data_IF_638615588328
#
_entry.id   IF_638615588328
#
_cell.length_a   1.000
_cell.length_b   1.000
_cell.length_c   1.000
_cell.angle_alpha   90.00
_cell.angle_beta   90.00
_cell.angle_gamma   90.00
#
_symmetry.space_group_name_H-M   'P 1'
#
loop_
_entity.id
_entity.type
_entity.pdbx_description
1 polymer ?
#
# COMPACT_ATOMS: atom_id res chain seq x y z
N UNK A 1 -5.18 -75.16 -22.60
CA UNK A 1 -5.43 -74.57 -20.94
C UNK A 1 -5.20 -73.64 -21.08
N UNK A 2 -3.54 -73.28 -21.63
CA UNK A 2 -2.33 -71.82 -20.99
C UNK A 2 -3.08 -70.85 -21.41
N UNK A 3 -4.02 -70.72 -22.79
CA UNK A 3 -3.76 -69.54 -23.60
C UNK A 3 -5.46 -68.41 -22.15
N UNK A 4 -5.96 -69.57 -22.03
CA UNK A 4 -7.26 -68.90 -21.25
C UNK A 4 -6.95 -68.16 -19.71
N UNK A 5 -5.69 -68.95 -19.73
CA UNK A 5 -5.29 -68.31 -17.88
C UNK A 5 -4.49 -67.32 -18.45
N UNK A 6 -3.77 -67.32 -19.46
CA UNK A 6 -3.10 -65.75 -20.25
C UNK A 6 -4.15 -64.26 -20.02
N UNK A 7 -5.00 -64.78 -20.73
CA UNK A 7 -6.36 -63.88 -21.03
C UNK A 7 -6.98 -63.28 -19.85
N UNK A 8 -7.67 -64.29 -18.82
CA UNK A 8 -8.12 -64.07 -17.52
C UNK A 8 -6.77 -62.75 -16.81
N UNK A 9 -5.34 -63.49 -16.82
CA UNK A 9 -4.61 -62.75 -15.99
C UNK A 9 -3.92 -61.36 -16.87
N UNK A 10 -4.41 -61.32 -18.02
CA UNK A 10 -4.44 -59.62 -19.09
C UNK A 10 -5.50 -59.05 -18.35
N UNK A 11 -6.95 -59.42 -18.30
CA UNK A 11 -8.30 -58.65 -17.71
C UNK A 11 -8.03 -58.57 -16.25
N UNK A 12 -7.25 -59.71 -15.53
CA UNK A 12 -7.03 -59.15 -13.98
C UNK A 12 -6.24 -57.45 -13.98
N UNK A 13 -5.37 -57.44 -14.72
CA UNK A 13 -4.00 -56.22 -14.70
C UNK A 13 -4.72 -55.10 -15.78
N UNK A 14 -5.74 -55.32 -16.30
CA UNK A 14 -6.38 -53.97 -16.85
C UNK A 14 -7.07 -53.20 -15.91
N UNK A 15 -7.85 -54.37 -15.51
CA UNK A 15 -8.71 -53.86 -14.15
C UNK A 15 -7.97 -53.43 -13.01
N UNK A 16 -6.84 -54.21 -12.34
CA UNK A 16 -6.20 -52.90 -11.55
C UNK A 16 -5.22 -51.74 -12.19
N UNK A 17 -5.13 -52.00 -13.32
CA UNK A 17 -4.66 -50.78 -13.42
C UNK A 17 -5.46 -49.33 -13.57
N UNK A 18 -6.84 -50.06 -14.09
CA UNK A 18 -8.10 -48.82 -14.42
C UNK A 18 -8.12 -48.48 -12.92
N UNK A 19 -8.54 -49.31 -11.72
CA UNK A 19 -8.47 -48.69 -10.71
C UNK A 19 -7.50 -47.95 -9.80
N UNK A 20 -6.68 -48.38 -10.04
CA UNK A 20 -5.45 -47.59 -9.98
C UNK A 20 -5.16 -45.80 -10.31
N UNK A 21 -5.25 -45.68 -11.60
CA UNK A 21 -5.95 -44.51 -12.55
C UNK A 21 -6.74 -44.27 -11.68
N UNK A 22 -8.34 -44.74 -11.34
CA UNK A 22 -9.50 -43.90 -10.82
C UNK A 22 -9.23 -43.51 -9.91
N UNK A 23 -8.20 -44.21 -9.03
CA UNK A 23 -7.66 -43.89 -7.59
C UNK A 23 -6.45 -42.51 -7.20
N UNK A 24 -5.73 -42.66 -7.96
CA UNK A 24 -4.84 -41.65 -8.90
C UNK A 24 -5.33 -40.22 -8.72
N UNK A 25 -6.11 -40.43 -10.17
CA UNK A 25 -7.25 -39.49 -10.33
C UNK A 25 -8.00 -38.57 -9.25
N UNK A 26 -9.10 -39.32 -8.08
CA UNK A 26 -9.75 -39.48 -7.34
C UNK A 26 -8.44 -38.68 -5.76
N UNK A 27 -7.40 -39.11 -6.50
CA UNK A 27 -6.26 -38.71 -4.80
C UNK A 27 -5.70 -37.49 -5.65
N UNK A 28 -5.54 -36.74 -6.95
CA UNK A 28 -5.20 -35.26 -7.23
C UNK A 28 -6.32 -34.35 -7.33
N UNK A 29 -7.95 -34.97 -7.86
CA UNK A 29 -8.87 -34.17 -7.73
C UNK A 29 -9.05 -33.77 -6.13
N UNK A 30 -8.71 -35.01 -5.06
CA UNK A 30 -8.56 -34.80 -3.46
C UNK A 30 -7.80 -33.58 -3.23
N UNK A 31 -6.57 -34.14 -3.78
CA UNK A 31 -5.24 -32.44 -3.55
C UNK A 31 -5.79 -31.16 -4.15
N UNK A 32 -6.62 -31.17 -5.43
CA UNK A 32 -6.97 -30.24 -6.19
C UNK A 32 -7.88 -29.76 -5.25
N UNK A 33 -9.11 -30.18 -4.61
CA UNK A 33 -10.40 -29.85 -3.86
C UNK A 33 -10.02 -29.83 -2.61
N UNK A 34 -8.96 -29.95 -2.19
CA UNK A 34 -8.40 -29.51 -0.83
C UNK A 34 -7.88 -27.91 -0.63
N UNK A 35 -7.85 -27.33 -2.44
CA UNK A 35 -7.54 -26.13 -2.16
C UNK A 35 -9.55 -25.23 -2.77
N UNK A 36 -10.34 -24.69 -1.68
CA UNK A 36 -11.34 -24.86 -1.58
C UNK A 36 -11.91 -24.42 -2.91
N UNK A 37 -12.84 -24.47 -3.90
CA UNK A 37 -13.04 -24.24 -5.29
C UNK A 37 -14.50 -23.52 -5.16
N UNK A 38 -14.56 -21.76 -5.33
CA UNK A 38 -15.41 -21.53 -5.39
C UNK A 38 -15.72 -21.47 -6.82
N UNK A 39 -16.83 -22.17 -6.94
CA UNK A 39 -17.81 -21.89 -8.47
C UNK A 39 -16.86 -21.65 -9.37
N UNK A 40 -16.94 -20.38 -10.14
CA UNK A 40 -16.17 -20.06 -11.47
C UNK A 40 -14.85 -19.58 -11.03
N UNK A 41 -14.36 -19.79 -10.29
CA UNK A 41 -12.93 -19.25 -9.28
C UNK A 41 -12.15 -19.80 -9.94
N UNK A 42 -12.51 -21.35 -10.79
CA UNK A 42 -11.29 -21.92 -11.11
C UNK A 42 -11.08 -21.48 -12.38
N UNK A 43 -11.81 -21.09 -13.26
CA UNK A 43 -11.67 -20.27 -14.40
C UNK A 43 -11.61 -18.71 -15.10
N UNK A 44 -11.62 -17.89 -13.78
CA UNK A 44 -12.38 -16.88 -14.28
C UNK A 44 -12.12 -15.73 -12.97
N UNK A 45 -11.08 -14.81 -12.91
CA UNK A 45 -11.28 -14.02 -11.93
C UNK A 45 -12.17 -12.73 -11.90
N UNK A 46 -12.95 -13.23 -12.91
CA UNK A 46 -14.78 -12.26 -12.69
C UNK A 46 -15.37 -12.35 -11.37
N UNK A 47 -15.32 -13.09 -10.29
CA UNK A 47 -15.61 -13.42 -9.56
C UNK A 47 -15.44 -12.38 -8.39
N UNK A 48 -13.78 -12.38 -7.98
CA UNK A 48 -12.78 -11.64 -7.57
C UNK A 48 -12.93 -10.31 -7.72
N UNK A 49 -12.55 -9.57 -9.08
CA UNK A 49 -13.58 -8.64 -9.72
C UNK A 49 -14.33 -7.85 -9.21
N UNK A 50 -15.57 -8.71 -9.41
CA UNK A 50 -17.00 -8.22 -8.70
C UNK A 50 -17.15 -7.80 -7.23
N UNK A 51 -16.32 -8.76 -6.34
CA UNK A 51 -16.27 -8.92 -4.91
C UNK A 51 -15.32 -7.30 -4.46
N UNK A 52 -14.19 -6.88 -5.35
CA UNK A 52 -12.93 -6.21 -5.34
C UNK A 52 -13.74 -4.49 -5.43
N UNK A 53 -14.75 -4.81 -6.50
CA UNK A 53 -15.13 -3.24 -7.19
C UNK A 53 -16.67 -3.07 -6.33
N UNK A 54 -17.18 -4.35 -5.26
CA UNK A 54 -17.69 -3.81 -4.49
C UNK A 54 -17.42 -3.10 -2.94
N UNK A 55 -16.22 -2.67 -3.10
CA UNK A 55 -14.99 -2.49 -2.01
C UNK A 55 -15.98 -2.96 -0.88
N UNK A 56 -16.22 -4.48 -0.57
CA UNK A 56 -16.37 -5.67 0.55
C UNK A 56 -15.58 -6.60 0.85
N UNK A 57 -14.48 -7.06 -0.18
CA UNK A 57 -13.65 -7.90 -0.31
C UNK A 57 -13.13 -8.82 0.69
N UNK A 58 -12.47 -8.17 1.82
CA UNK A 58 -12.12 -8.20 2.69
C UNK A 58 -13.27 -8.61 3.50
N UNK A 59 -14.39 -8.66 3.98
CA UNK A 59 -15.63 -9.10 4.60
C UNK A 59 -15.87 -10.87 3.86
N UNK A 60 -15.69 -10.88 2.44
CA UNK A 60 -16.23 -11.86 1.55
C UNK A 60 -14.68 -12.79 2.05
N UNK A 61 -13.75 -11.94 2.19
CA UNK A 61 -12.53 -13.20 2.66
C UNK A 61 -12.62 -13.94 3.73
N UNK A 62 -12.78 -12.90 4.85
CA UNK A 62 -13.64 -13.86 5.93
C UNK A 62 -14.20 -14.92 6.47
N UNK A 63 -15.44 -14.35 5.68
CA UNK A 63 -16.60 -15.29 5.20
C UNK A 63 -16.13 -16.92 5.08
N UNK A 64 -15.43 -16.68 3.98
CA UNK A 64 -14.57 -17.56 3.31
C UNK A 64 -13.78 -18.58 3.75
N UNK A 65 -12.90 -17.73 5.08
CA UNK A 65 -12.14 -18.50 5.49
C UNK A 65 -12.72 -19.00 6.80
N UNK A 66 -14.19 -18.31 7.28
CA UNK A 66 -14.36 -19.35 7.95
C UNK A 66 -15.22 -20.85 7.87
N UNK A 67 -15.57 -20.48 6.27
CA UNK A 67 -16.33 -21.72 6.41
C UNK A 67 -15.63 -22.77 5.47
N UNK A 68 -14.34 -22.43 5.01
CA UNK A 68 -13.65 -23.42 3.92
C UNK A 68 -12.19 -23.69 4.43
N UNK A 69 -11.77 -22.72 6.10
CA UNK A 69 -10.79 -22.84 6.87
C UNK A 69 -9.17 -21.80 5.88
N UNK A 70 -7.99 -22.41 6.50
CA UNK A 70 -7.07 -21.32 6.44
C UNK A 70 -6.59 -21.46 4.92
N UNK A 71 -6.77 -21.93 3.84
CA UNK A 71 -6.86 -21.56 2.50
C UNK A 71 -7.80 -21.71 1.40
N UNK A 72 -7.90 -20.89 0.78
CA UNK A 72 -9.09 -20.41 -0.13
C UNK A 72 -8.63 -20.41 -1.41
N UNK A 73 -9.21 -20.79 -2.64
CA UNK A 73 -9.17 -20.57 -3.98
C UNK A 73 -9.91 -19.18 -4.50
N UNK A 74 -9.47 -18.43 -4.51
CA UNK A 74 -10.04 -17.30 -5.62
C UNK A 74 -9.99 -16.66 -6.46
N UNK A 75 -9.33 -17.40 -7.42
CA UNK A 75 -9.18 -16.69 -8.57
C UNK A 75 -8.14 -18.14 -9.63
N UNK A 76 -8.08 -18.69 -10.88
CA UNK A 76 -7.15 -19.68 -11.63
C UNK A 76 -6.18 -20.08 -10.99
N UNK A 77 -5.26 -19.12 -10.61
CA UNK A 77 -4.07 -18.72 -10.35
C UNK A 77 -4.12 -17.97 -8.90
N UNK A 78 -4.41 -17.73 -7.88
CA UNK A 78 -4.95 -17.23 -7.29
C UNK A 78 -5.30 -17.49 -5.82
N UNK A 79 -4.39 -17.87 -4.73
CA UNK A 79 -4.92 -18.34 -3.69
C UNK A 79 -4.98 -17.62 -2.05
N UNK A 80 -6.12 -17.34 -1.33
CA UNK A 80 -6.23 -16.50 -0.40
C UNK A 80 -5.70 -17.46 0.83
N UNK A 81 -4.62 -16.97 2.01
CA UNK A 81 -4.39 -17.76 2.90
C UNK A 81 -4.09 -16.96 4.32
N UNK A 82 -5.20 -17.81 5.13
CA UNK A 82 -5.26 -16.98 6.56
C UNK A 82 -4.56 -18.21 7.61
N UNK A 83 -3.42 -18.35 7.81
CA UNK A 83 -2.86 -18.81 8.03
C UNK A 83 -1.17 -18.34 8.93
N UNK A 84 -0.77 -17.83 10.29
CA UNK A 84 -0.12 -16.62 10.74
C UNK A 84 1.09 -18.20 10.41
N UNK A 85 1.72 -19.26 10.76
CA UNK A 85 2.64 -19.96 9.91
C UNK A 85 3.13 -19.88 8.69
N UNK A 86 2.25 -19.60 7.82
CA UNK A 86 2.59 -19.75 6.41
C UNK A 86 3.55 -18.11 6.08
N UNK A 87 3.78 -17.21 7.34
CA UNK A 87 4.12 -15.88 7.17
C UNK A 87 5.59 -15.69 6.70
N UNK A 88 6.44 -16.81 7.42
CA UNK A 88 7.63 -17.25 7.38
C UNK A 88 8.25 -18.14 6.11
N UNK A 89 7.29 -18.69 5.61
CA UNK A 89 7.50 -18.98 4.16
C UNK A 89 7.04 -18.39 3.24
N UNK A 90 5.94 -17.81 3.10
CA UNK A 90 5.70 -16.58 1.67
C UNK A 90 6.53 -15.54 1.71
N UNK A 91 7.00 -15.18 3.16
CA UNK A 91 7.54 -13.44 3.22
C UNK A 91 9.06 -13.84 3.54
N UNK A 92 9.66 -14.73 3.39
CA UNK A 92 11.12 -15.28 3.25
C UNK A 92 11.95 -14.12 2.51
N UNK A 93 13.38 -14.32 3.17
CA UNK A 93 14.45 -13.55 1.96
C UNK A 93 15.28 -14.27 1.59
N UNK A 94 14.95 -15.80 0.63
CA UNK A 94 15.63 -16.78 0.27
C UNK A 94 15.15 -16.22 -1.63
N UNK A 95 14.00 -15.65 -1.39
CA UNK A 95 13.51 -15.37 -2.95
C UNK A 95 13.14 -16.64 -3.61
N UNK A 96 12.33 -17.92 -2.85
CA UNK A 96 11.67 -18.69 -3.16
C UNK A 96 9.89 -18.09 -3.82
N UNK A 97 9.59 -17.53 -3.31
CA UNK A 97 8.31 -16.40 -3.67
C UNK A 97 8.82 -15.31 -4.08
N UNK A 98 8.72 -14.84 -5.38
CA UNK A 98 8.57 -13.66 -5.96
C UNK A 98 7.20 -13.10 -5.71
N UNK A 99 7.62 -11.58 -5.44
CA UNK A 99 6.38 -10.50 -5.62
C UNK A 99 5.87 -10.86 -7.04
N UNK A 100 4.46 -10.84 -7.37
CA UNK A 100 3.06 -11.11 -8.39
C UNK A 100 3.66 -9.46 -9.15
N UNK A 101 3.44 -9.90 -10.59
CA UNK A 101 3.75 -8.93 -11.91
C UNK A 101 2.64 -7.77 -11.64
N UNK A 102 1.36 -8.34 -10.82
CA UNK A 102 0.24 -7.25 -10.62
C UNK A 102 0.77 -5.80 -10.88
N UNK A 103 2.05 -6.05 -9.36
CA UNK A 103 2.75 -4.69 -9.17
C UNK A 103 3.30 -4.41 -10.22
N UNK A 104 4.21 -4.90 -11.07
CA UNK A 104 4.90 -4.34 -12.25
C UNK A 104 4.18 -3.99 -13.35
N UNK A 105 3.12 -4.36 -13.54
CA UNK A 105 2.06 -3.77 -14.82
C UNK A 105 1.36 -2.61 -14.48
N UNK A 106 1.10 -1.90 -12.95
CA UNK A 106 -0.11 -1.54 -12.39
C UNK A 106 0.55 0.64 -12.48
N UNK A 107 2.06 0.38 -12.06
CA UNK A 107 2.42 1.61 -12.41
C UNK A 107 2.16 2.87 -13.69
N UNK A 108 2.17 3.86 -13.04
CA UNK A 108 2.49 5.32 -14.51
C UNK A 108 3.59 5.08 -14.76
N UNK A 109 4.61 4.57 -13.45
CA UNK A 109 6.28 4.65 -13.03
C UNK A 109 7.06 3.57 -12.72
N UNK A 110 7.30 2.76 -13.33
CA UNK A 110 8.52 1.54 -12.70
C UNK A 110 9.12 1.80 -11.13
N UNK A 111 9.35 1.31 -10.47
CA UNK A 111 9.77 1.81 -8.83
C UNK A 111 9.79 0.77 -7.90
N UNK A 112 10.98 1.06 -7.07
CA UNK A 112 10.90 0.40 -5.94
C UNK A 112 9.85 -0.62 -5.50
N UNK A 113 8.53 -0.38 -5.34
CA UNK A 113 7.75 -1.04 -4.82
C UNK A 113 7.41 -1.81 -6.09
N UNK A 114 7.32 -1.42 -7.22
CA UNK A 114 6.88 -2.70 -8.62
C UNK A 114 7.58 -3.19 -8.83
N UNK A 115 9.28 -3.37 -8.20
CA UNK A 115 10.20 -4.20 -8.75
C UNK A 115 10.19 -5.89 -8.04
N UNK A 116 9.98 -6.38 -9.10
CA UNK A 116 9.80 -7.91 -9.09
C UNK A 116 11.05 -8.88 -9.36
N UNK A 117 12.18 -8.26 -9.20
CA UNK A 117 13.28 -8.98 -9.29
C UNK A 117 14.05 -8.70 -8.35
N UNK A 118 14.44 -9.67 -7.36
CA UNK A 118 15.00 -9.74 -6.25
C UNK A 118 16.50 -8.84 -5.89
N UNK A 119 17.26 -8.72 -6.99
CA UNK A 119 18.52 -8.58 -7.09
C UNK A 119 18.73 -6.88 -7.47
N UNK A 120 17.50 -6.87 -8.37
CA UNK A 120 17.13 -5.28 -8.96
C UNK A 120 16.45 -4.21 -7.53
N UNK A 121 15.66 -4.74 -6.56
CA UNK A 121 14.99 -4.51 -6.18
C UNK A 121 15.89 -4.20 -4.34
N UNK A 122 16.78 -5.24 -4.31
CA UNK A 122 17.90 -5.25 -3.45
C UNK A 122 19.02 -4.46 -3.81
N UNK A 123 19.29 -4.09 -4.74
CA UNK A 123 20.21 -2.91 -5.86
C UNK A 123 20.09 -1.59 -5.37
N UNK A 124 18.56 -1.48 -6.07
CA UNK A 124 17.51 -0.02 -5.57
C UNK A 124 17.42 0.37 -4.04
N UNK A 125 17.64 -0.69 -3.46
CA UNK A 125 16.68 -0.57 -2.13
C UNK A 125 17.96 -0.02 -1.15
N UNK A 126 18.85 -0.51 -1.48
CA UNK A 126 20.36 -0.70 -0.74
C UNK A 126 20.74 0.42 -0.05
N UNK A 127 20.84 1.66 -1.55
CA UNK A 127 21.29 2.96 -1.09
C UNK A 127 20.72 3.99 0.21
N UNK A 128 19.30 3.65 -0.07
CA UNK A 128 18.29 4.42 1.09
C UNK A 128 18.19 3.61 2.40
N UNK A 129 18.08 2.25 2.46
CA UNK A 129 17.68 1.70 3.45
C UNK A 129 18.20 2.05 4.68
N UNK A 130 19.48 3.21 4.98
CA UNK A 130 19.77 3.69 5.95
C UNK A 130 18.76 4.53 6.59
N UNK A 131 18.11 5.23 5.65
CA UNK A 131 17.37 6.66 5.67
C UNK A 131 15.80 5.86 6.73
N UNK A 132 15.52 5.04 6.09
CA UNK A 132 14.42 4.67 6.66
C UNK A 132 14.60 3.40 8.37
N UNK A 133 16.20 3.62 8.69
CA UNK A 133 16.05 3.19 9.97
C UNK A 133 15.82 3.82 11.18
N UNK A 134 15.49 3.62 12.52
CA UNK A 134 15.25 4.82 13.42
C UNK A 134 15.84 5.69 13.51
N UNK A 135 17.31 5.59 13.43
CA UNK A 135 18.13 6.81 13.19
C UNK A 135 17.84 7.62 12.08
N UNK A 136 17.86 7.04 10.93
CA UNK A 136 17.23 7.85 9.80
C UNK A 136 16.81 8.71 9.86
N UNK A 137 15.01 8.12 10.54
CA UNK A 137 14.09 8.65 10.24
C UNK A 137 13.85 9.48 11.74
N UNK A 138 14.23 9.68 13.14
CA UNK A 138 14.22 10.50 14.27
C UNK A 138 14.72 11.74 13.78
N UNK A 139 15.50 12.36 12.93
CA UNK A 139 16.02 13.44 12.89
C UNK A 139 14.87 14.29 12.17
N UNK A 140 13.46 13.49 11.59
CA UNK A 140 12.71 14.37 11.19
C UNK A 140 11.65 14.49 11.82
N UNK A 141 11.73 14.74 13.34
CA UNK A 141 10.94 14.68 14.10
C UNK A 141 10.34 16.58 14.34
N UNK A 142 11.54 17.18 13.92
CA UNK A 142 10.43 18.51 14.03
C UNK A 142 10.40 19.25 13.03
N UNK A 143 10.25 18.03 11.35
CA UNK A 143 9.31 18.43 10.73
C UNK A 143 7.73 18.08 10.75
N UNK A 144 7.86 17.01 11.38
CA UNK A 144 5.99 16.62 11.73
C UNK A 144 5.56 17.40 12.66
N UNK A 145 6.78 17.77 13.99
CA UNK A 145 6.23 18.68 14.89
C UNK A 145 5.53 20.01 14.47
N UNK A 146 6.19 20.69 13.40
CA UNK A 146 5.67 22.01 12.40
C UNK A 146 4.57 21.20 11.77
N UNK A 147 4.22 20.18 11.12
CA UNK A 147 2.69 19.97 10.65
C UNK A 147 1.55 19.71 11.66
N UNK A 148 2.08 18.94 12.85
CA UNK A 148 1.23 18.57 13.96
C UNK A 148 0.46 20.02 14.69
N UNK A 149 1.65 21.04 15.10
CA UNK A 149 1.35 22.56 15.23
C UNK A 149 0.28 22.95 14.73
N UNK A 150 0.50 22.80 13.01
CA UNK A 150 -0.46 23.75 12.14
C UNK A 150 -1.98 22.57 12.29
N UNK A 151 -2.08 21.65 12.37
CA UNK A 151 -3.08 20.36 12.25
C UNK A 151 -4.03 21.16 13.70
N UNK A 152 -3.09 21.36 14.85
CA UNK A 152 -3.94 21.87 15.90
C UNK A 152 -4.26 22.90 15.43
N UNK A 153 -3.34 24.30 14.88
CA UNK A 153 -4.31 26.13 14.99
C UNK A 153 -4.96 25.29 14.06
N UNK A 154 -5.30 24.48 13.21
CA UNK A 154 -6.26 24.79 11.71
C UNK A 154 -7.70 24.08 13.04
N UNK A 155 -7.32 23.46 13.27
CA UNK A 155 -8.67 23.03 14.39
C UNK A 155 -9.20 23.59 15.49
N UNK A 156 -8.66 24.27 16.31
CA UNK A 156 -8.87 25.44 17.42
C UNK A 156 -9.66 26.36 16.67
N UNK A 157 -8.61 27.01 15.73
CA UNK A 157 -9.55 28.41 14.82
C UNK A 157 -10.66 28.21 14.26
N UNK A 158 -10.74 27.09 13.50
CA UNK A 158 -11.66 26.61 12.74
C UNK A 158 -13.06 25.96 13.35
N UNK A 159 -12.90 25.01 14.50
CA UNK A 159 -13.98 24.59 15.14
C UNK A 159 -13.64 24.04 16.16
N UNK A 160 -13.25 25.26 17.60
CA UNK A 160 -13.17 25.41 18.54
C UNK A 160 -13.55 26.48 18.85
N UNK A 161 -12.60 27.90 17.84
CA UNK A 161 -13.13 29.77 18.24
C UNK A 161 -13.27 29.95 17.37
N UNK A 162 -13.92 29.45 15.71
CA UNK A 162 -14.12 29.85 14.95
C UNK A 162 -15.24 29.53 14.15
N UNK A 163 -15.84 29.72 12.73
CA UNK A 163 -17.00 29.83 12.24
C UNK A 163 -17.59 28.54 11.86
N UNK A 164 -17.60 27.68 12.69
CA UNK A 164 -17.49 25.71 12.49
C UNK A 164 -17.57 25.58 13.80
N UNK A 165 -17.46 26.24 14.76
CA UNK A 165 -17.37 25.84 16.16
C UNK A 165 -18.48 24.91 16.42
N UNK A 166 -19.42 25.35 16.16
CA UNK A 166 -20.77 24.49 16.46
C UNK A 166 -21.00 23.41 15.56
N UNK A 167 -20.06 23.23 14.82
CA UNK A 167 -20.28 22.61 13.31
C UNK A 167 -19.41 21.23 13.82
N UNK A 168 -20.11 19.78 12.96
CA UNK A 168 -19.08 18.93 13.40
C UNK A 168 -17.39 18.75 12.33
N UNK A 169 -16.51 18.86 13.04
CA UNK A 169 -15.21 18.57 12.09
C UNK A 169 -15.09 16.66 11.79
N UNK A 170 -15.22 17.45 9.89
CA UNK A 170 -14.51 15.92 9.30
C UNK A 170 -13.48 15.82 9.52
N UNK A 171 -12.60 15.32 10.59
CA UNK A 171 -11.72 14.98 11.72
C UNK A 171 -11.02 13.88 10.56
N UNK A 172 -11.48 12.86 10.06
CA UNK A 172 -10.80 11.85 9.10
C UNK A 172 -10.33 12.48 8.10
N UNK A 173 -10.72 13.76 7.03
CA UNK A 173 -10.33 14.79 6.29
C UNK A 173 -9.27 15.57 6.65
N UNK A 174 -9.11 16.20 7.94
CA UNK A 174 -7.99 16.62 8.48
C UNK A 174 -7.01 15.81 8.72
N UNK A 175 -6.94 14.90 9.04
CA UNK A 175 -6.17 13.33 9.41
C UNK A 175 -5.55 13.28 7.64
N UNK A 176 -6.14 13.46 6.54
CA UNK A 176 -5.66 12.87 5.50
C UNK A 176 -4.63 14.37 5.28
N UNK A 177 -5.22 15.37 5.45
CA UNK A 177 -4.63 16.72 5.09
C UNK A 177 -3.24 17.02 5.45
N UNK A 178 -3.31 16.04 6.92
CA UNK A 178 -1.75 16.70 7.64
C UNK A 178 -0.92 15.66 7.51
N UNK A 179 -1.30 13.98 6.73
CA UNK A 179 -0.89 13.16 6.52
C UNK A 179 0.23 13.63 5.17
N UNK A 180 -0.61 14.02 4.30
CA UNK A 180 -0.42 14.60 3.22
C UNK A 180 1.07 15.62 3.18
N UNK A 181 0.77 16.73 3.82
CA UNK A 181 1.12 18.12 4.28
C UNK A 181 2.71 17.64 4.72
N UNK A 182 2.78 16.72 6.16
CA UNK A 182 3.93 15.67 7.15
C UNK A 182 4.53 15.10 5.73
N UNK A 183 4.19 14.18 5.21
CA UNK A 183 4.87 13.54 3.74
C UNK A 183 5.96 14.88 3.04
N UNK A 184 4.78 15.74 2.24
CA UNK A 184 5.00 16.41 1.40
C UNK A 184 7.07 17.44 2.98
N UNK A 185 6.60 17.60 3.93
CA UNK A 185 7.60 18.45 4.86
C UNK A 185 8.84 17.55 5.16
N UNK A 186 8.76 16.16 5.30
CA UNK A 186 9.94 15.39 5.42
C UNK A 186 10.72 15.10 4.23
N UNK A 187 9.86 15.33 3.03
CA UNK A 187 10.20 14.77 1.95
C UNK A 187 11.25 16.03 1.38
N UNK A 188 11.01 17.27 1.00
CA UNK A 188 11.03 18.26 0.80
C UNK A 188 11.33 20.02 1.74
N UNK A 189 11.67 19.57 2.97
CA UNK A 189 11.35 20.45 4.05
C UNK A 189 10.15 21.63 3.78
N UNK A 190 9.04 21.29 2.99
CA UNK A 190 8.03 21.68 2.13
C UNK A 190 6.66 21.17 2.42
N UNK A 191 5.34 21.88 2.78
CA UNK A 191 3.63 21.12 3.21
C UNK A 191 3.56 21.46 1.82
N UNK A 192 2.75 20.57 1.48
CA UNK A 192 1.93 20.63 0.40
C UNK A 192 0.98 21.63 -0.29
N UNK A 193 0.29 22.05 1.64
CA UNK A 193 -0.41 22.96 1.59
C UNK A 193 -1.87 23.07 2.23
N UNK A 194 -2.59 21.17 2.21
CA UNK A 194 -3.79 20.97 2.47
C UNK A 194 -4.08 21.08 3.79
N UNK A 195 -3.47 21.01 4.85
CA UNK A 195 -3.77 22.02 5.72
C UNK A 195 -4.44 23.42 6.16
N UNK A 196 -3.47 24.60 5.34
CA UNK A 196 -3.78 25.46 5.37
C UNK A 196 -4.74 26.16 4.50
N UNK A 197 -5.18 25.55 2.86
CA UNK A 197 -6.43 25.42 2.55
C UNK A 197 -7.61 25.05 2.82
N UNK A 198 -7.85 23.71 4.03
CA UNK A 198 -8.22 22.96 4.58
C UNK A 198 -9.19 22.28 3.63
N UNK A 199 -8.90 21.69 2.22
CA UNK A 199 -9.40 21.18 0.72
C UNK A 199 -8.10 21.05 -0.50
N UNK A 200 -8.27 19.70 -0.90
CA UNK A 200 -8.06 19.24 -1.98
C UNK A 200 -8.35 20.29 -3.02
N UNK A 201 -6.92 21.01 -2.99
CA UNK A 201 -7.66 22.66 -3.89
C UNK A 201 -6.40 21.99 -5.35
N UNK A 202 -6.10 21.65 -5.50
CA UNK A 202 -5.73 20.62 -6.79
C UNK A 202 -5.87 19.47 -7.40
N UNK A 203 -6.92 18.78 -6.57
CA UNK A 203 -7.51 17.31 -6.90
C UNK A 203 -6.62 16.71 -6.74
N UNK A 204 -5.63 16.34 -6.38
CA UNK A 204 -4.85 15.49 -6.27
C UNK A 204 -4.90 13.93 -5.57
N UNK A 205 -5.66 14.77 -3.91
CA UNK A 205 -6.12 13.78 -3.44
C UNK A 205 -7.03 12.71 -3.57
N UNK A 206 -8.07 13.46 -4.68
CA UNK A 206 -9.41 12.71 -5.27
C UNK A 206 -8.50 11.83 -6.83
N UNK A 207 -7.67 12.29 -7.59
CA UNK A 207 -6.83 11.79 -8.48
C UNK A 207 -6.39 10.25 -7.68
N UNK A 208 -5.08 10.66 -6.07
CA UNK A 208 -4.96 9.47 -5.92
C UNK A 208 -5.93 8.19 -5.59
N UNK A 209 -6.98 8.46 -4.76
CA UNK A 209 -8.10 7.48 -4.78
C UNK A 209 -8.45 7.03 -5.85
N UNK A 210 -9.53 7.99 -6.96
CA UNK A 210 -9.62 7.01 -8.19
C UNK A 210 -8.54 6.03 -8.67
N UNK A 211 -7.24 6.77 -8.71
CA UNK A 211 -6.03 6.13 -9.19
C UNK A 211 -5.76 3.73 -8.67
N UNK A 212 -5.88 4.83 -7.15
CA UNK A 212 -6.17 3.34 -6.27
C UNK A 212 -7.49 2.20 -6.54
N UNK A 213 -8.43 2.89 -7.01
CA UNK A 213 -9.76 1.81 -7.64
C UNK A 213 -9.47 1.54 -8.85
N UNK A 214 -8.82 2.12 -9.87
CA UNK A 214 -8.47 1.46 -11.13
C UNK A 214 -7.09 0.22 -10.88
N UNK A 215 -6.68 0.57 -9.82
CA UNK A 215 -5.27 -0.31 -9.58
C UNK A 215 -6.10 -1.78 -9.02
N UNK A 216 -6.86 -1.71 -8.30
CA UNK A 216 -7.71 -2.63 -7.49
C UNK A 216 -8.41 -4.09 -8.41
N UNK A 217 -8.96 -3.14 -9.69
CA UNK A 217 -10.07 -3.46 -10.66
C UNK A 217 -8.75 -4.40 -11.34
N UNK A 218 -7.46 -3.49 -12.53
CA UNK A 218 -6.41 -4.01 -12.86
C UNK A 218 -5.63 -5.20 -12.18
N UNK A 219 -5.70 -4.92 -10.75
CA UNK A 219 -4.94 -6.39 -10.00
C UNK A 219 -5.38 -7.31 -9.97
N UNK A 220 -6.80 -7.61 -10.11
CA UNK A 220 -7.77 -8.38 -10.81
C UNK A 220 -7.55 -9.37 -11.83
N UNK A 221 -7.51 -8.28 -12.99
CA UNK A 221 -7.33 -9.05 -14.15
C UNK A 221 -6.31 -7.86 -14.67
N UNK A 222 -5.16 -8.26 -15.00
CA UNK A 222 -4.28 -7.23 -15.49
C UNK A 222 -4.07 -7.09 -17.00
N UNK A 223 -5.12 -8.24 -18.09
CA UNK A 223 -5.25 -8.24 -19.00
C UNK A 223 -6.02 -6.93 -19.52
N UNK A 224 -7.05 -6.16 -18.83
CA UNK A 224 -8.11 -4.97 -19.04
C UNK A 224 -7.34 -4.04 -19.20
N UNK A 225 -6.19 -3.60 -18.55
CA UNK A 225 -5.17 -2.83 -18.72
C UNK A 225 -4.64 -2.73 -19.88
N UNK A 226 -4.48 -3.36 -20.98
CA UNK A 226 -4.36 -3.31 -22.57
C UNK A 226 -5.57 -2.91 -22.92
N UNK A 227 -7.22 -3.24 -22.61
CA UNK A 227 -7.74 -2.97 -23.39
C UNK A 227 -8.09 -0.96 -22.72
N UNK A 228 -8.19 -1.26 -21.51
CA UNK A 228 -8.30 0.43 -21.19
C UNK A 228 -7.68 1.86 -21.04
N UNK A 229 -6.50 1.47 -19.81
CA UNK A 229 -5.46 2.55 -19.97
C UNK A 229 -4.58 2.86 -21.43
N UNK A 230 -3.81 1.13 -22.07
CA UNK A 230 -2.90 1.34 -22.91
C UNK A 230 -3.07 0.94 -24.00
N UNK A 231 -4.79 1.63 -24.15
CA UNK A 231 -5.19 1.39 -25.64
C UNK A 231 -5.52 2.55 -26.49
N UNK A 232 -4.88 2.34 -27.33
CA UNK A 232 -4.10 3.84 -28.25
C UNK A 232 -5.86 4.72 -28.61
N UNK A 233 -6.60 3.79 -28.72
CA UNK A 233 -7.89 4.44 -29.15
C UNK A 233 -8.76 4.91 -28.22
N UNK A 234 -9.17 4.23 -26.94
CA UNK A 234 -9.32 4.83 -25.58
C UNK A 234 -8.77 5.80 -24.90
N UNK A 235 -9.42 7.14 -25.14
CA UNK A 235 -8.62 7.65 -24.17
C UNK A 235 -9.48 8.33 -22.95
N UNK A 236 -9.20 8.30 -21.71
CA UNK A 236 -9.85 8.77 -20.67
C UNK A 236 -10.54 7.59 -19.82
N UNK A 237 -10.48 6.18 -20.49
CA UNK A 237 -10.40 4.65 -19.30
C UNK A 237 -9.19 4.41 -18.66
N UNK A 238 -8.38 5.39 -18.66
CA UNK A 238 -7.20 4.77 -17.51
C UNK A 238 -7.39 5.22 -16.30
N UNK A 239 -6.10 5.03 -15.82
CA UNK A 239 -6.22 5.75 -14.10
C UNK A 239 -5.50 7.54 -13.75
N UNK A 240 -6.90 8.27 -13.75
CA UNK A 240 -5.96 9.75 -13.94
C UNK A 240 -4.54 9.82 -13.02
N UNK A 241 -3.82 10.46 -14.52
CA UNK A 241 -2.09 10.49 -14.41
C UNK A 241 -1.41 11.53 -12.77
N UNK A 242 -0.87 10.66 -12.00
CA UNK A 242 -0.16 11.17 -11.00
C UNK A 242 1.15 11.80 -11.24
N UNK A 243 0.92 12.52 -12.76
CA UNK A 243 1.65 13.32 -12.83
C UNK A 243 1.98 14.76 -12.36
N UNK A 244 1.50 15.29 -11.73
CA UNK A 244 1.76 16.42 -10.34
C UNK A 244 2.12 15.87 -9.67
N UNK A 245 2.59 14.31 -9.14
CA UNK A 245 3.34 14.20 -7.96
C UNK A 245 4.81 13.36 -8.54
N UNK A 246 4.83 13.17 -10.09
CA UNK A 246 6.10 13.40 -10.58
C UNK A 246 6.71 14.74 -11.12
N UNK A 247 6.16 15.34 -11.05
CA UNK A 247 6.50 16.98 -11.95
C UNK A 247 6.71 17.92 -10.25
N UNK A 248 6.06 17.77 -9.56
CA UNK A 248 6.42 18.17 -8.18
C UNK A 248 7.62 17.80 -7.52
N UNK A 249 8.02 16.11 -7.94
CA UNK A 249 9.07 15.41 -7.16
C UNK A 249 10.32 16.56 -8.15
N UNK A 250 9.84 16.62 -9.43
CA UNK A 250 11.58 17.40 -10.53
C UNK A 250 11.32 17.92 -10.37
N UNK A 251 10.53 19.29 -9.78
CA UNK A 251 10.91 20.33 -9.83
C UNK A 251 10.93 21.12 -8.16
N UNK A 252 10.76 20.02 -7.42
CA UNK A 252 11.48 19.89 -6.38
C UNK A 252 13.27 19.98 -6.06
N UNK A 253 13.53 18.23 -7.15
CA UNK A 253 14.93 17.98 -7.46
C UNK A 253 15.52 19.03 -7.36
N UNK A 254 14.93 19.80 -8.96
CA UNK A 254 15.71 20.67 -9.78
C UNK A 254 16.04 22.01 -8.40
N UNK A 255 15.17 22.44 -8.00
CA UNK A 255 14.68 23.46 -7.00
C UNK A 255 15.87 23.86 -5.87
N UNK A 256 16.17 22.15 -5.47
CA UNK A 256 17.37 21.87 -4.73
C UNK A 256 18.64 22.35 -5.11
N UNK A 257 18.80 21.76 -6.06
CA UNK A 257 20.18 21.86 -7.47
C UNK A 257 20.15 23.07 -7.55
N UNK A 258 19.54 23.59 -7.78
CA UNK A 258 19.43 26.03 -8.20
C UNK A 258 19.91 26.32 -6.83
N UNK A 259 19.37 25.83 -5.83
CA UNK A 259 19.30 26.28 -4.28
C UNK A 259 18.82 27.85 -4.32
N UNK A 260 17.14 27.37 -4.99
CA UNK A 260 15.80 27.68 -5.10
C UNK A 260 14.51 27.88 -3.64
N UNK A 261 15.33 26.61 -3.05
CA UNK A 261 14.30 26.35 -1.74
C UNK A 261 15.29 27.12 -0.44
N UNK A 262 15.85 28.01 -0.52
CA UNK A 262 16.73 27.74 0.66
C UNK A 262 16.00 29.03 1.93
N UNK A 263 14.81 29.28 1.53
CA UNK A 263 13.72 29.84 2.29
C UNK A 263 12.98 28.91 2.86
N UNK A 264 12.96 27.36 2.60
CA UNK A 264 12.39 26.45 2.96
C UNK A 264 13.07 25.51 3.65
N UNK A 265 13.91 25.49 3.17
CA UNK A 265 14.82 24.12 3.61
C UNK A 265 16.56 24.30 3.93
N UNK A 266 16.29 24.35 5.36
CA UNK A 266 17.53 24.26 6.59
C UNK A 266 18.14 22.94 6.19
N UNK A 267 19.45 23.61 6.08
CA UNK A 267 20.48 22.51 5.99
C UNK A 267 20.91 21.71 6.78
N UNK A 268 20.66 21.94 8.06
CA UNK A 268 21.32 21.47 9.54
C UNK A 268 19.64 20.32 9.87
N UNK A 269 19.00 20.60 9.13
CA UNK A 269 17.88 19.86 9.20
C UNK A 269 17.28 19.07 7.84
N UNK A 270 18.22 18.12 7.73
CA UNK A 270 17.90 17.22 6.29
C UNK A 270 16.85 16.58 6.04
N UNK A 271 16.13 16.37 5.06
CA UNK A 271 14.68 16.06 4.56
C UNK A 271 15.08 14.77 3.73
N UNK A 272 14.28 13.61 3.17
CA UNK A 272 14.75 12.88 2.56
C UNK A 272 15.37 13.00 1.01
N UNK A 273 14.96 14.00 0.80
CA UNK A 273 15.66 14.74 -0.64
C UNK A 273 16.85 15.29 -0.68
N UNK A 274 17.91 15.67 0.48
CA UNK A 274 19.37 15.64 1.01
C UNK A 274 19.44 14.08 0.90
N UNK A 275 18.96 13.68 1.87
CA UNK A 275 19.41 12.13 1.85
C UNK A 275 19.54 11.61 0.90
N UNK A 276 18.48 11.32 0.01
CA UNK A 276 18.77 10.85 -1.56
C UNK A 276 19.86 11.24 -2.85
N UNK A 277 20.19 12.70 -2.65
CA UNK A 277 21.05 13.47 -2.96
C UNK A 277 22.15 12.83 -2.09
N UNK A 278 22.58 13.03 -0.89
CA UNK A 278 24.03 11.92 -0.67
C UNK A 278 23.91 10.37 -0.93
N UNK A 279 22.51 9.87 -1.19
CA UNK A 279 22.41 8.49 -1.26
C UNK A 279 23.08 8.46 -3.08
N UNK A 280 23.28 9.26 -4.05
CA UNK A 280 23.68 9.48 -5.18
C UNK A 280 25.05 9.82 -5.34
N UNK A 281 25.80 10.74 -4.35
CA UNK A 281 27.16 11.27 -4.53
C UNK A 281 27.62 9.94 -3.84
N UNK A 282 27.32 9.13 -2.95
CA UNK A 282 28.39 8.01 -2.57
C UNK A 282 27.92 7.46 -3.78
N UNK A 283 26.96 6.96 -4.12
CA UNK A 283 26.97 5.80 -5.56
C UNK A 283 26.32 6.19 -6.85
N UNK A 284 27.38 7.06 -7.49
CA UNK A 284 27.22 7.65 -8.75
C UNK A 284 26.83 6.90 -10.01
N UNK A 285 26.93 5.74 -9.86
CA UNK A 285 27.08 4.70 -10.60
C UNK A 285 26.34 4.19 -10.51
N UNK A 286 25.59 3.68 -9.71
CA UNK A 286 23.83 2.92 -9.81
C UNK A 286 22.80 3.82 -9.39
N UNK A 287 22.71 5.24 -8.82
CA UNK A 287 21.79 6.47 -8.71
C UNK A 287 22.16 7.13 -9.41
N UNK A 288 21.07 7.73 -10.26
CA UNK A 288 20.77 8.66 -11.45
C UNK A 288 19.64 9.85 -10.36
N UNK A 289 19.19 10.97 -11.22
CA UNK A 289 18.42 11.81 -10.76
C UNK A 289 16.90 11.16 -11.12
N UNK A 290 17.24 10.13 -12.28
CA UNK A 290 15.64 9.57 -12.26
C UNK A 290 14.96 8.34 -11.08
N UNK A 291 16.03 7.85 -10.42
CA UNK A 291 15.96 7.28 -9.33
C UNK A 291 15.66 8.14 -8.19
N UNK A 292 16.24 9.08 -7.86
CA UNK A 292 16.05 10.16 -6.98
C UNK A 292 14.42 10.39 -6.99
N UNK A 293 14.19 10.86 -8.21
CA UNK A 293 12.53 10.98 -8.65
C UNK A 293 11.43 9.70 -8.45
N UNK A 294 11.91 8.65 -8.93
CA UNK A 294 11.08 7.63 -8.40
C UNK A 294 11.55 7.83 -6.65
N UNK A 295 11.56 7.72 -6.33
CA UNK A 295 12.22 7.66 -4.45
C UNK A 295 10.98 8.77 -4.02
N UNK A 296 11.47 9.76 -4.44
CA UNK A 296 10.21 10.86 -3.82
C UNK A 296 8.93 10.75 -4.29
N UNK A 297 8.50 10.33 -5.54
CA UNK A 297 7.21 9.95 -6.07
C UNK A 297 6.78 8.67 -5.16
N UNK A 298 7.22 7.51 -4.62
CA UNK A 298 6.91 6.55 -3.25
C UNK A 298 6.71 7.20 -2.24
N UNK A 299 8.03 8.12 -1.59
CA UNK A 299 7.16 8.75 -0.18
C UNK A 299 5.72 9.26 -0.29
N UNK A 300 5.62 10.09 -1.06
CA UNK A 300 4.34 10.94 -1.81
C UNK A 300 2.90 9.59 -1.50
N UNK A 301 3.17 8.98 -2.51
CA UNK A 301 1.93 8.18 -2.91
C UNK A 301 1.95 7.09 -1.55
N UNK A 302 2.73 6.26 -1.35
CA UNK A 302 2.96 5.20 -0.29
C UNK A 302 2.46 6.25 1.49
N UNK A 303 3.41 6.38 1.11
CA UNK A 303 3.19 7.11 3.19
C UNK A 303 2.28 8.30 3.37
N UNK A 304 1.83 8.77 3.07
CA UNK A 304 0.24 9.91 3.10
C UNK A 304 -0.64 8.92 3.56
N UNK A 305 -1.48 8.25 2.73
CA UNK A 305 -2.94 7.87 2.52
C UNK A 305 -2.91 6.42 3.77
N UNK A 306 -1.65 5.74 3.65
CA UNK A 306 -1.43 4.41 4.49
C UNK A 306 -1.68 4.86 6.12
N UNK A 307 -0.55 6.15 6.52
CA UNK A 307 -0.54 6.43 7.74
C UNK A 307 -2.32 7.41 7.89
N UNK A 308 -3.09 7.79 7.04
CA UNK A 308 -4.06 8.78 7.52
C UNK A 308 -5.10 7.27 8.00
N UNK A 309 -5.06 6.82 7.41
CA UNK A 309 -5.77 5.13 7.48
C UNK A 309 -5.57 4.82 8.88
N UNK A 310 -4.19 4.83 9.27
CA UNK A 310 -4.18 4.13 10.53
C UNK A 310 -4.29 5.09 11.67
N UNK A 311 -3.91 6.62 11.63
CA UNK A 311 -4.40 7.34 12.62
C UNK A 311 -5.85 7.68 12.76
N UNK A 312 -6.59 7.46 11.79
CA UNK A 312 -7.84 7.52 11.33
C UNK A 312 -8.48 6.27 12.42
N UNK A 313 -8.21 5.45 12.02
CA UNK A 313 -9.06 4.08 12.64
C UNK A 313 -8.35 4.34 14.39
N UNK A 314 -7.18 4.45 14.86
CA UNK A 314 -6.58 4.67 16.24
C UNK A 314 -7.77 5.63 16.68
N UNK A 315 -8.31 6.88 16.44
CA UNK A 315 -8.79 7.84 16.73
C UNK A 315 -10.20 7.51 16.49
N UNK A 316 -10.73 6.80 15.73
CA UNK A 316 -11.85 6.34 15.60
C UNK A 316 -12.48 5.43 16.76
N UNK A 317 -11.58 4.54 16.66
CA UNK A 317 -11.85 3.03 17.71
C UNK A 317 -11.61 3.98 19.05
N UNK A 318 -10.38 4.64 19.40
CA UNK A 318 -10.16 5.04 20.63
C UNK A 318 -11.63 5.94 21.07
N UNK A 319 -12.21 6.85 20.35
CA UNK A 319 -13.19 7.86 20.71
C UNK A 319 -14.37 6.77 20.46
N UNK A 320 -14.90 5.46 20.34
CA UNK A 320 -16.08 4.90 20.43
C UNK A 320 -16.06 3.99 21.52
N UNK A 321 -14.91 3.95 22.69
CA UNK A 321 -14.45 3.02 23.28
C UNK A 321 -14.05 4.16 24.24
N UNK A 322 -14.91 4.36 25.18
CA UNK A 322 -14.51 5.44 26.58
C UNK A 322 -13.59 5.09 27.99
N UNK A 323 -13.31 3.80 27.27
CA UNK A 323 -12.13 3.09 28.39
C UNK A 323 -10.86 3.44 27.96
N UNK A 324 -10.82 2.96 26.48
CA UNK A 324 -9.57 3.18 25.97
C UNK A 324 -8.98 4.66 25.95
N UNK A 325 -10.44 5.60 25.31
CA UNK A 325 -9.74 7.01 25.37
C UNK A 325 -8.84 7.45 27.10
N UNK A 326 -10.07 7.19 27.50
CA UNK A 326 -9.68 7.43 29.07
C UNK A 326 -7.97 7.40 29.59
N UNK A 327 -7.90 5.60 28.97
CA UNK A 327 -6.13 5.33 29.83
C UNK A 327 -5.31 5.74 28.11
N UNK A 328 -5.72 6.58 27.13
CA UNK A 328 -4.48 6.79 26.33
C UNK A 328 -4.29 8.68 27.26
N UNK A 329 -5.41 9.26 27.35
CA UNK A 329 -5.53 10.41 28.40
C UNK A 329 -4.51 10.50 29.49
N UNK A 330 -4.71 9.25 30.39
CA UNK A 330 -3.88 9.28 31.42
C UNK A 330 -2.77 9.03 31.08
N UNK A 331 -2.37 7.83 30.35
CA UNK A 331 -0.84 7.91 29.67
C UNK A 331 -0.05 9.07 29.29
N UNK A 332 -1.09 9.83 28.68
CA UNK A 332 -0.41 10.97 27.98
C UNK A 332 -0.31 12.35 29.06
N UNK A 333 -1.12 12.01 30.20
CA UNK A 333 -1.21 13.16 31.19
C UNK A 333 0.16 13.04 32.24
N UNK A 334 0.55 11.62 32.70
CA UNK A 334 1.70 11.01 33.34
C UNK A 334 2.78 10.74 32.48
N UNK A 335 3.18 11.10 31.09
CA UNK A 335 4.11 11.74 30.18
C UNK A 335 4.64 13.03 30.51
N UNK A 336 3.42 13.94 30.51
CA UNK A 336 3.86 15.53 30.74
C UNK A 336 3.56 16.15 29.46
N UNK A 337 2.45 15.63 28.40
CA UNK A 337 2.35 15.90 27.53
C UNK A 337 0.83 16.25 27.00
N UNK A 338 0.19 16.38 27.87
CA UNK A 338 -0.69 17.36 27.90
C UNK A 338 -0.65 18.53 27.84
N UNK A 339 -1.93 19.75 27.46
CA UNK A 339 -1.35 20.98 27.34
C UNK A 339 -2.28 21.45 28.58
N UNK A 340 -1.49 21.84 30.14
CA UNK A 340 -2.25 22.46 31.13
C UNK A 340 -3.19 23.26 30.86
N UNK A 341 -4.92 22.53 31.11
CA UNK A 341 -6.08 24.07 31.02
C UNK A 341 -5.86 25.14 31.58
N UNK A 342 -4.70 25.69 32.30
CA UNK A 342 -4.63 26.82 33.23
C UNK A 342 -4.00 27.87 32.52
N UNK A 343 -3.38 27.96 30.97
CA UNK A 343 -2.88 28.44 30.25
C UNK A 343 -3.82 28.87 29.29
N UNK A 344 -5.05 29.17 29.89
CA UNK A 344 -6.27 29.48 28.89
C UNK A 344 -7.35 30.91 30.29
N UNK A 345 -6.37 31.98 30.04
CA UNK A 345 -6.78 32.78 31.24
C UNK A 345 -7.18 34.49 29.91
#
# INVERSE_FOLDING_TARGET
MVIFAALKMGWVLAVMWFLTAITLLFVILRLYTKVCIIGATEWTNLWRLYHVSRGSFHLVLERLHDKYGPVVRIGPNVVDVDAPEAVKTVFNTKGDWKKTEVGSKLPVVYNLFSQTDPQKHAAEKRPIAKYYSMNGVQPLEPHMDTVIKELCHQLETRFMDGPDAKGTCALGQWILFYTWDVVGKVTFSQTIGYLGHGRDFDGTLGVAEQALDYFSWVGCIPVLDHFLAKNPYIKGLGPPGLGNIGAMSVQRLVARYQGLDKDTHDPEQADFLDKFIDAKNANPGTVDDAQIVSWLMINLIAGADTTAISIRSTIYFSLRNPRIWRRLRDELAAAGLTKDSSDTN
#
